data_IF_903256212963
#
_entry.id   IF_903256212963
#
_cell.length_a   1.000
_cell.length_b   1.000
_cell.length_c   1.000
_cell.angle_alpha   90.00
_cell.angle_beta   90.00
_cell.angle_gamma   90.00
#
_symmetry.space_group_name_H-M   'P 1'
#
loop_
_entity.id
_entity.type
_entity.pdbx_description
1 polymer ?
#
# COMPACT_ATOMS: atom_id res chain seq x y z
N UNK A 1 -0.51 8.19 -11.51
CA UNK A 1 -0.85 7.25 -10.48
C UNK A 1 -0.15 8.17 -9.01
N UNK A 2 0.71 8.96 -9.01
CA UNK A 2 0.96 9.53 -7.56
C UNK A 2 0.13 9.92 -6.94
N UNK A 3 -1.03 10.90 -7.37
CA UNK A 3 -2.13 11.62 -7.43
C UNK A 3 -3.06 10.99 -6.84
N UNK A 4 -3.32 9.50 -7.08
CA UNK A 4 -4.40 9.11 -6.98
C UNK A 4 -4.71 8.48 -5.48
N UNK A 5 -5.10 9.58 -5.05
CA UNK A 5 -5.50 9.39 -3.62
C UNK A 5 -6.25 8.04 -2.71
N UNK A 6 -7.56 7.45 -3.77
CA UNK A 6 -8.71 6.74 -3.09
C UNK A 6 -7.89 5.33 -3.18
N UNK A 7 -6.80 5.40 -3.77
CA UNK A 7 -6.02 3.77 -3.98
C UNK A 7 -5.65 3.39 -2.67
N UNK A 8 -4.62 3.99 -1.99
CA UNK A 8 -4.06 3.68 -0.88
C UNK A 8 -4.94 3.57 0.55
N UNK A 9 -6.23 4.29 0.57
CA UNK A 9 -6.88 3.71 1.46
C UNK A 9 -7.43 2.30 1.67
N UNK A 10 -7.37 1.71 0.34
CA UNK A 10 -7.91 -0.20 0.25
C UNK A 10 -6.80 -0.79 -0.48
N UNK A 11 -5.62 -0.09 -0.41
CA UNK A 11 -4.70 -0.75 -1.09
C UNK A 11 -3.60 -1.61 -0.04
N UNK A 12 -3.05 -2.57 -0.05
CA UNK A 12 -1.88 -3.42 0.36
C UNK A 12 -0.41 -2.92 -0.24
N UNK A 13 -0.50 -2.30 -1.34
CA UNK A 13 0.53 -2.01 -2.00
C UNK A 13 1.28 -0.45 -2.54
N UNK A 14 2.18 -0.42 -2.58
CA UNK A 14 3.14 1.18 -2.96
C UNK A 14 2.70 1.04 -4.59
N UNK A 15 2.28 1.46 -5.38
CA UNK A 15 2.13 1.76 -6.66
C UNK A 15 2.94 2.88 -7.38
N UNK A 16 4.28 2.19 -8.28
CA UNK A 16 5.33 3.06 -8.93
C UNK A 16 5.98 2.57 -9.69
N UNK A 17 6.66 3.19 -10.32
CA UNK A 17 7.50 2.62 -11.53
C UNK A 17 9.15 2.80 -11.35
N UNK A 18 10.08 2.55 -11.44
CA UNK A 18 11.35 2.11 -11.75
C UNK A 18 12.12 2.75 -13.23
N UNK A 19 11.37 2.06 -14.14
CA UNK A 19 11.51 2.66 -15.70
C UNK A 19 9.96 2.96 -16.51
N UNK A 20 10.24 3.90 -17.03
CA UNK A 20 9.00 4.22 -17.89
C UNK A 20 9.41 4.08 -19.87
N UNK A 21 8.32 3.15 -20.82
CA UNK A 21 8.36 2.84 -22.18
C UNK A 21 8.85 1.82 -22.29
N UNK A 22 9.47 0.94 -23.01
CA UNK A 22 9.79 0.33 -23.75
C UNK A 22 10.90 0.28 -24.69
N UNK A 23 11.80 -0.89 -24.79
CA UNK A 23 12.54 -0.58 -26.26
C UNK A 23 12.25 -1.39 -27.60
N UNK A 24 11.57 -2.10 -27.02
CA UNK A 24 10.36 -2.77 -27.70
C UNK A 24 9.31 -2.16 -28.28
N UNK A 25 9.58 -2.39 -29.86
CA UNK A 25 8.04 -1.92 -30.80
C UNK A 25 7.15 -3.37 -31.30
N UNK A 26 6.28 -4.17 -30.10
CA UNK A 26 5.80 -5.62 -30.75
C UNK A 26 4.47 -4.98 -31.54
N UNK A 27 4.07 -5.73 -32.27
CA UNK A 27 2.98 -5.25 -33.07
C UNK A 27 1.69 -5.07 -32.03
N UNK A 28 1.31 -5.91 -30.99
CA UNK A 28 0.31 -5.88 -30.18
C UNK A 28 0.12 -4.78 -29.25
N UNK A 29 1.17 -4.32 -28.88
CA UNK A 29 1.85 -3.09 -28.24
C UNK A 29 2.05 -2.07 -28.23
N UNK A 30 0.87 -0.73 -27.28
CA UNK A 30 0.91 0.10 -27.74
C UNK A 30 2.05 1.23 -26.96
N UNK A 31 2.78 0.55 -25.85
CA UNK A 31 3.85 1.10 -24.83
C UNK A 31 4.54 1.96 -26.27
N UNK A 32 5.63 1.84 -27.03
CA UNK A 32 5.93 2.74 -27.48
C UNK A 32 5.40 3.76 -28.30
N UNK A 33 3.97 3.82 -28.80
CA UNK A 33 3.38 4.68 -28.63
C UNK A 33 3.17 6.08 -28.14
N UNK A 34 2.54 5.30 -26.56
CA UNK A 34 1.66 6.38 -25.70
C UNK A 34 3.17 6.75 -24.89
N UNK A 35 4.58 6.28 -24.47
CA UNK A 35 5.63 6.68 -24.35
C UNK A 35 6.74 5.97 -25.29
N UNK A 36 6.92 6.93 -26.09
CA UNK A 36 7.88 6.67 -27.13
C UNK A 36 9.66 6.78 -26.61
N UNK A 37 9.81 7.30 -25.84
CA UNK A 37 11.06 7.75 -24.83
C UNK A 37 11.38 6.31 -23.84
N UNK A 38 12.22 5.59 -23.50
CA UNK A 38 12.24 4.50 -22.66
C UNK A 38 13.36 5.39 -21.28
N UNK A 39 13.02 5.32 -20.14
CA UNK A 39 13.13 6.05 -19.69
C UNK A 39 13.95 4.94 -18.56
N UNK A 40 15.34 4.53 -18.49
CA UNK A 40 15.50 3.32 -17.65
C UNK A 40 15.93 3.16 -16.15
N UNK A 41 15.51 4.57 -15.56
CA UNK A 41 15.91 4.60 -13.73
C UNK A 41 14.90 5.74 -13.78
N UNK A 42 13.94 5.66 -12.59
CA UNK A 42 13.67 6.64 -11.95
C UNK A 42 13.80 6.08 -10.47
N UNK A 43 13.68 6.93 -10.11
CA UNK A 43 14.26 6.74 -8.55
C UNK A 43 12.76 6.67 -7.85
N UNK A 44 12.37 5.38 -6.82
CA UNK A 44 11.25 5.00 -6.02
C UNK A 44 11.22 5.45 -4.51
N UNK A 45 12.65 6.28 -3.69
CA UNK A 45 12.53 6.51 -1.96
C UNK A 45 11.86 7.58 -1.94
N UNK A 46 11.77 8.46 -2.90
CA UNK A 46 11.11 10.13 -2.16
C UNK A 46 9.53 9.03 -2.41
N UNK A 47 9.26 8.50 -3.67
CA UNK A 47 7.74 8.53 -4.35
C UNK A 47 7.43 7.55 -2.54
N UNK A 48 8.00 6.68 -2.78
CA UNK A 48 7.69 5.32 -1.55
C UNK A 48 7.64 6.12 -0.31
N UNK A 49 8.76 7.13 0.00
CA UNK A 49 8.31 8.05 1.60
C UNK A 49 7.08 9.03 1.83
N UNK A 50 6.68 9.88 0.21
CA UNK A 50 5.75 10.56 0.52
C UNK A 50 4.55 9.78 0.69
N UNK A 51 4.43 8.37 0.20
CA UNK A 51 2.87 7.42 -0.21
C UNK A 51 2.74 6.90 1.13
N UNK A 52 4.46 6.40 2.24
CA UNK A 52 4.23 6.15 3.31
C UNK A 52 3.52 7.19 4.76
N UNK A 53 4.58 8.17 4.73
CA UNK A 53 3.87 9.58 5.41
C UNK A 53 2.51 9.90 5.09
N UNK A 54 2.24 10.11 3.70
CA UNK A 54 0.73 10.61 3.78
C UNK A 54 -0.66 9.44 4.04
N UNK A 55 -0.24 7.96 3.86
CA UNK A 55 -1.52 7.13 3.30
C UNK A 55 -1.24 5.64 4.51
N UNK A 56 0.08 5.54 4.94
CA UNK A 56 0.72 5.07 6.31
C UNK A 56 1.87 3.75 5.30
N UNK A 57 2.80 3.09 6.11
CA UNK A 57 2.66 1.70 5.08
C UNK A 57 2.46 0.97 4.36
N UNK A 58 2.28 0.03 3.46
CA UNK A 58 1.79 -0.45 2.61
C UNK A 58 2.95 -1.93 2.60
N UNK A 59 2.33 -3.12 2.61
CA UNK A 59 2.85 -4.33 2.43
C UNK A 59 3.86 -4.48 1.57
N UNK A 60 3.14 -4.24 0.38
CA UNK A 60 4.02 -4.38 -1.37
C UNK A 60 4.08 -3.40 -2.03
N UNK A 61 5.14 -4.07 -2.96
CA UNK A 61 5.84 -2.98 -3.83
C UNK A 61 5.26 -3.69 -5.05
N UNK A 62 4.25 -2.68 -5.96
CA UNK A 62 3.51 -3.51 -7.22
C UNK A 62 4.13 -1.90 -8.36
N UNK A 63 5.47 -2.39 -8.89
CA UNK A 63 5.89 -1.85 -10.13
C UNK A 63 5.44 -1.82 -11.09
N UNK A 64 5.13 -0.68 -12.10
CA UNK A 64 4.02 -0.61 -13.47
C UNK A 64 5.09 -0.48 -14.42
N UNK A 65 6.48 -1.17 -14.18
CA UNK A 65 7.33 -0.86 -15.45
C UNK A 65 6.72 -1.80 -16.81
N UNK A 66 6.92 -1.31 -17.82
CA UNK A 66 6.97 -1.76 -19.02
C UNK A 66 7.66 -3.21 -19.39
N UNK A 67 9.06 -2.90 -18.94
CA UNK A 67 10.30 -3.68 -19.58
C UNK A 67 11.54 -3.20 -18.51
N UNK A 68 11.57 -3.59 -16.90
CA UNK A 68 12.70 -2.83 -16.26
C UNK A 68 13.65 -3.48 -16.94
N UNK A 69 13.72 -4.64 -17.32
CA UNK A 69 15.16 -5.74 -17.38
C UNK A 69 15.91 -5.47 -18.39
N UNK A 70 15.28 -4.32 -19.27
CA UNK A 70 15.96 -3.41 -20.24
C UNK A 70 17.05 -2.29 -19.74
N UNK A 71 16.95 -1.97 -18.73
CA UNK A 71 17.86 -1.00 -18.19
C UNK A 71 18.80 -1.01 -17.52
N UNK A 72 19.95 -0.54 -17.85
CA UNK A 72 21.13 -0.67 -17.64
C UNK A 72 21.44 -0.17 -16.01
N UNK A 73 20.88 0.18 -15.73
CA UNK A 73 20.90 0.50 -14.53
C UNK A 73 19.61 -0.53 -13.46
N UNK A 74 19.41 -1.46 -13.78
CA UNK A 74 18.80 -3.07 -12.71
C UNK A 74 19.51 -2.45 -11.55
N UNK A 75 20.55 -2.77 -11.15
CA UNK A 75 21.49 -2.44 -10.09
C UNK A 75 21.06 -1.61 -9.39
N UNK A 76 20.90 -0.33 -9.88
CA UNK A 76 20.59 0.62 -8.69
C UNK A 76 19.50 0.43 -8.70
N UNK A 77 18.19 0.23 -9.32
CA UNK A 77 16.85 -0.03 -9.10
C UNK A 77 16.58 -1.15 -7.82
N UNK A 78 17.31 -2.15 -8.19
CA UNK A 78 17.49 -3.38 -7.32
C UNK A 78 17.88 -2.89 -5.95
N UNK A 79 19.07 -1.30 -5.80
CA UNK A 79 19.12 -0.79 -4.30
C UNK A 79 18.22 -0.27 -4.07
N UNK A 80 17.42 0.42 -4.50
CA UNK A 80 16.51 1.15 -4.48
C UNK A 80 15.22 0.41 -4.00
N UNK A 81 14.82 -0.72 -4.29
CA UNK A 81 13.37 -1.47 -3.95
C UNK A 81 13.95 -1.79 -2.50
N UNK A 82 15.30 -2.40 -1.91
CA UNK A 82 16.01 -2.61 -1.25
C UNK A 82 15.80 -1.22 0.54
N UNK A 83 16.76 -0.77 -0.17
CA UNK A 83 15.98 0.54 0.48
C UNK A 83 14.99 1.27 0.82
N UNK A 84 13.99 0.82 0.20
CA UNK A 84 12.64 1.20 0.42
C UNK A 84 11.74 0.27 1.27
N UNK A 85 13.12 -1.01 1.61
CA UNK A 85 12.66 -2.37 3.12
C UNK A 85 12.21 -2.84 2.00
N UNK A 86 12.23 -3.41 0.98
CA UNK A 86 11.81 -4.97 0.61
C UNK A 86 13.17 -5.73 0.50
N UNK A 87 13.47 -6.19 1.31
CA UNK A 87 14.64 -6.91 0.67
C UNK A 87 14.28 -8.34 1.81
N UNK A 88 15.36 -9.48 1.15
CA UNK A 88 14.36 -10.70 1.49
C UNK A 88 14.02 -10.99 3.05
N UNK A 89 12.54 -11.67 3.19
CA UNK A 89 12.35 -11.81 4.79
C UNK A 89 11.80 -10.93 5.42
N UNK A 90 12.17 -9.60 4.99
CA UNK A 90 11.47 -7.88 4.88
C UNK A 90 9.57 -7.94 5.73
N UNK A 91 9.85 -7.85 6.76
CA UNK A 91 8.19 -8.01 7.61
C UNK A 91 7.76 -6.53 7.44
N UNK A 92 6.20 -7.00 7.14
CA UNK A 92 5.15 -5.67 7.14
C UNK A 92 4.41 -5.62 8.77
N UNK A 93 4.41 -4.70 9.07
CA UNK A 93 3.77 -4.30 10.40
C UNK A 93 2.66 -3.31 10.36
N UNK A 94 1.38 -3.61 10.51
CA UNK A 94 0.07 -3.58 10.07
C UNK A 94 0.20 -2.15 10.92
N UNK A 95 0.26 -0.50 9.97
CA UNK A 95 0.12 0.42 11.27
C UNK A 95 -1.15 0.24 11.67
N UNK A 96 -1.40 1.34 12.49
CA UNK A 96 -2.80 1.64 13.09
C UNK A 96 -3.97 2.40 12.27
N UNK A 97 -4.56 2.23 11.15
CA UNK A 97 -5.39 1.92 9.97
C UNK A 97 -6.18 3.68 10.67
N UNK A 98 -6.65 3.52 11.56
CA UNK A 98 -7.66 3.97 12.80
C UNK A 98 -6.90 5.53 12.75
N UNK A 99 -6.06 5.86 13.76
CA UNK A 99 -5.06 6.76 13.44
C UNK A 99 -4.83 7.33 12.27
N UNK A 100 -3.78 6.52 11.37
CA UNK A 100 -3.97 7.78 9.76
C UNK A 100 -5.15 8.28 9.14
N UNK A 101 -6.55 6.95 9.30
CA UNK A 101 -8.03 7.49 8.77
C UNK A 101 -7.90 8.79 9.25
N UNK A 102 -8.29 8.63 10.81
CA UNK A 102 -8.45 10.24 11.29
C UNK A 102 -7.72 11.27 11.19
N UNK A 103 -6.45 11.03 11.07
CA UNK A 103 -5.34 11.77 11.12
C UNK A 103 -5.66 12.54 9.29
N UNK A 104 -5.80 11.90 8.16
CA UNK A 104 -6.38 12.26 7.39
C UNK A 104 -7.52 12.93 7.20
N UNK A 105 -8.97 12.41 7.72
CA UNK A 105 -9.82 13.68 7.60
C UNK A 105 -9.60 14.98 8.37
N UNK A 106 -8.97 14.26 9.44
CA UNK A 106 -8.25 16.47 9.88
C UNK A 106 -7.65 16.98 8.70
N UNK A 107 -6.79 16.58 8.01
CA UNK A 107 -6.60 17.42 6.80
C UNK A 107 -7.57 17.26 5.89
N UNK A 108 -8.54 16.99 5.98
CA UNK A 108 -9.28 16.72 4.31
C UNK A 108 -8.81 16.02 3.56
N UNK A 109 -8.03 15.10 3.66
CA UNK A 109 -7.46 13.95 2.35
C UNK A 109 -8.73 13.14 2.31
N UNK A 110 -8.81 13.09 0.88
CA UNK A 110 -9.98 11.91 0.87
C UNK A 110 -11.38 11.74 1.41
N UNK A 111 -12.45 12.23 2.15
CA UNK A 111 -12.62 12.27 3.25
C UNK A 111 -13.80 11.25 2.67
N UNK A 112 -14.83 11.16 1.71
CA UNK A 112 -15.02 9.93 1.32
C UNK A 112 -14.65 8.68 1.28
N UNK A 113 -13.12 8.55 0.67
CA UNK A 113 -12.53 6.88 1.16
C UNK A 113 -12.20 6.48 2.70
N UNK A 114 -11.39 7.86 3.47
CA UNK A 114 -11.52 7.35 4.95
C UNK A 114 -12.94 7.32 5.91
N UNK A 115 -13.65 8.30 5.70
CA UNK A 115 -14.92 8.00 6.52
C UNK A 115 -15.36 6.15 5.62
N UNK A 116 -15.54 5.73 4.73
CA UNK A 116 -15.70 4.59 4.53
C UNK A 116 -14.92 3.58 4.94
N UNK A 117 -13.07 3.41 5.31
CA UNK A 117 -12.49 3.19 6.41
C UNK A 117 -12.48 3.31 7.42
N UNK A 118 -12.98 4.02 8.18
CA UNK A 118 -13.20 3.92 9.85
C UNK A 118 -14.27 3.66 9.71
N UNK A 119 -15.18 3.68 8.79
CA UNK A 119 -16.55 2.81 9.20
C UNK A 119 -16.48 1.18 9.10
N UNK A 120 -15.60 0.80 7.96
CA UNK A 120 -15.18 -0.51 8.27
C UNK A 120 -14.22 -1.43 9.36
N UNK A 121 -13.36 -0.13 9.68
CA UNK A 121 -12.61 -0.59 10.87
C UNK A 121 -13.02 -0.63 11.89
N UNK A 122 -13.96 0.55 12.64
CA UNK A 122 -14.84 -0.01 13.65
C UNK A 122 -15.94 -1.22 13.46
N UNK A 123 -16.27 -1.20 12.14
CA UNK A 123 -17.03 -3.15 12.47
C UNK A 123 -16.54 -4.07 12.63
N UNK A 124 -15.29 -4.22 11.89
CA UNK A 124 -13.81 -5.00 12.33
C UNK A 124 -14.16 -5.14 13.44
N UNK A 125 -13.68 -3.91 14.24
CA UNK A 125 -13.31 -3.74 16.07
C UNK A 125 -14.82 -4.90 16.60
N UNK A 126 -16.07 -4.21 16.41
CA UNK A 126 -16.71 -4.95 16.92
C UNK A 126 -16.72 -6.34 16.48
N UNK A 127 -16.46 -6.97 15.76
CA UNK A 127 -16.76 -8.53 15.29
C UNK A 127 -15.51 -8.98 15.51
N UNK A 128 -14.65 -8.51 16.48
CA UNK A 128 -13.25 -9.10 17.08
C UNK A 128 -13.37 -10.14 17.60
N UNK A 129 -12.99 -11.28 17.51
CA UNK A 129 -13.22 -12.77 18.72
C UNK A 129 -12.40 -12.53 19.73
N UNK A 130 -11.90 -11.89 19.65
CA UNK A 130 -10.77 -11.71 21.01
C UNK A 130 -11.20 -10.90 21.82
N UNK A 131 -12.49 -10.21 22.19
CA UNK A 131 -13.24 -8.68 22.61
C UNK A 131 -13.80 -9.93 23.54
N UNK A 132 -14.06 -9.55 24.76
CA UNK A 132 -15.19 -10.08 25.72
C UNK A 132 -16.18 -8.94 25.33
N UNK A 133 -16.82 -9.99 26.05
CA UNK A 133 -18.69 -9.17 25.81
C UNK A 133 -19.38 -7.60 26.41
N UNK A 134 -18.65 -7.48 27.51
CA UNK A 134 -18.79 -6.37 27.82
C UNK A 134 -17.73 -5.08 27.22
N UNK A 135 -16.95 -5.64 26.86
CA UNK A 135 -15.97 -4.60 25.94
C UNK A 135 -16.84 -4.34 24.24
N UNK A 136 -17.07 -5.78 23.57
CA UNK A 136 -17.75 -5.50 22.83
C UNK A 136 -19.84 -4.62 22.66
N UNK A 137 -20.06 -5.04 24.07
CA UNK A 137 -21.03 -4.19 24.26
C UNK A 137 -21.03 -2.37 24.47
N UNK A 138 -19.90 -2.37 25.15
CA UNK A 138 -19.52 -1.27 24.98
C UNK A 138 -19.04 -0.60 23.67
N UNK A 139 -18.36 -0.75 22.90
CA UNK A 139 -18.00 -0.53 21.45
C UNK A 139 -19.98 -0.08 20.73
N UNK A 140 -20.20 -1.28 21.01
CA UNK A 140 -21.67 -0.78 19.79
C UNK A 140 -22.58 0.20 20.85
N UNK A 141 -22.38 0.24 21.94
CA UNK A 141 -22.93 1.75 22.42
C UNK A 141 -22.55 2.83 21.85
N UNK A 142 -21.31 2.70 22.20
CA UNK A 142 -20.70 3.93 21.49
C UNK A 142 -20.85 4.20 20.22
N UNK A 143 -20.89 3.30 19.63
CA UNK A 143 -21.36 3.45 17.78
C UNK A 143 -22.76 4.05 17.73
N UNK A 144 -23.88 3.36 18.29
CA UNK A 144 -24.47 3.62 18.68
C UNK A 144 -25.58 5.25 19.08
N UNK A 145 -24.52 5.46 20.26
CA UNK A 145 -25.03 6.80 20.56
C UNK A 145 -24.48 8.03 19.62
N UNK A 146 -23.57 7.70 18.87
CA UNK A 146 -22.57 8.84 18.17
C UNK A 146 -23.03 8.49 16.01
N UNK A 147 -24.23 7.94 15.80
CA UNK A 147 -24.83 7.46 14.55
C UNK A 147 -23.40 6.60 14.05
N UNK A 148 -22.77 6.09 14.02
CA UNK A 148 -21.96 5.16 13.55
C UNK A 148 -21.85 3.92 13.27
N UNK A 149 -23.08 3.17 13.41
CA UNK A 149 -23.50 2.10 12.90
C UNK A 149 -24.14 1.66 11.33
N UNK A 150 -24.09 2.81 11.13
CA UNK A 150 -24.72 2.65 9.36
C UNK A 150 -23.68 3.37 8.87
N UNK A 151 -23.17 3.35 7.42
CA UNK A 151 -22.12 4.03 6.88
C UNK A 151 -23.17 5.78 6.15
N UNK A 152 -24.74 5.47 5.82
CA UNK A 152 -24.87 6.41 5.84
C UNK A 152 -25.37 7.62 6.91
N UNK A 153 -24.95 7.44 7.84
CA UNK A 153 -24.81 8.07 9.40
C UNK A 153 -23.45 8.60 9.65
N UNK A 154 -22.53 7.53 9.19
CA UNK A 154 -21.01 7.72 9.55
C UNK A 154 -20.37 9.24 8.67
N UNK A 155 -20.30 10.13 9.68
CA UNK A 155 -19.76 11.13 9.06
C UNK A 155 -18.36 11.73 9.56
N UNK A 156 -18.02 12.56 8.82
CA UNK A 156 -16.56 12.79 9.16
C UNK A 156 -16.29 13.45 10.92
N UNK A 157 -17.16 13.57 10.86
CA UNK A 157 -17.60 15.34 12.03
C UNK A 157 -17.95 14.25 13.56
N UNK A 158 -18.87 13.02 13.27
CA UNK A 158 -18.78 12.19 14.15
C UNK A 158 -17.84 11.31 14.46
N UNK A 159 -16.74 10.70 13.39
CA UNK A 159 -15.42 9.86 13.35
C UNK A 159 -14.51 11.11 14.58
N UNK A 160 -14.23 12.24 14.09
CA UNK A 160 -13.23 13.63 14.95
C UNK A 160 -13.71 13.69 16.20
N UNK A 161 -15.00 13.94 16.31
CA UNK A 161 -15.38 13.67 18.08
C UNK A 161 -15.07 12.17 18.71
N UNK A 162 -15.67 11.37 18.47
CA UNK A 162 -15.42 10.25 18.95
C UNK A 162 -13.96 9.58 18.46
N UNK A 163 -12.80 9.93 18.20
CA UNK A 163 -11.93 9.79 18.15
C UNK A 163 -11.20 8.74 19.55
N UNK A 164 -11.19 9.72 20.70
CA UNK A 164 -10.40 9.63 21.43
C UNK A 164 -11.25 7.92 22.33
N UNK A 165 -12.78 8.24 22.19
CA UNK A 165 -12.93 6.61 23.13
C UNK A 165 -12.90 5.37 22.07
N UNK A 166 -12.58 5.26 21.15
CA UNK A 166 -12.06 4.47 19.97
C UNK A 166 -10.69 3.39 20.20
N UNK A 167 -9.59 5.54 20.16
CA UNK A 167 -8.92 5.02 19.94
C UNK A 167 -7.73 3.92 20.60
N UNK A 168 -8.07 4.04 22.00
CA UNK A 168 -7.44 2.46 23.11
C UNK A 168 -8.06 1.67 22.63
N UNK A 169 -8.86 1.12 21.48
CA UNK A 169 -9.42 -0.23 21.42
C UNK A 169 -8.65 -0.93 20.59
N UNK A 170 -7.82 0.26 19.38
CA UNK A 170 -7.27 -0.11 18.27
C UNK A 170 -5.93 -0.13 18.61
N UNK A 171 -5.34 0.78 19.54
CA UNK A 171 -3.77 0.81 20.16
C UNK A 171 -3.53 -0.78 20.80
N UNK A 172 -4.53 -1.28 21.39
CA UNK A 172 -4.37 -2.80 22.21
C UNK A 172 -4.10 -3.94 21.18
N UNK A 173 -4.54 -3.72 19.88
CA UNK A 173 -4.82 -4.41 19.04
C UNK A 173 -3.14 -4.65 18.35
N UNK A 174 -2.37 -3.42 18.36
CA UNK A 174 -1.18 -3.33 17.38
C UNK A 174 -0.02 -4.06 17.99
N UNK A 175 -0.25 -4.44 19.26
CA UNK A 175 0.69 -5.40 20.26
C UNK A 175 0.88 -6.77 19.70
N UNK A 176 0.01 -7.00 19.03
CA UNK A 176 -0.13 -8.84 18.39
C UNK A 176 0.66 -9.09 17.35
N UNK A 177 0.93 -7.99 16.51
CA UNK A 177 1.11 -8.70 15.07
C UNK A 177 2.31 -9.22 14.64
N UNK A 178 2.49 -10.63 14.65
CA UNK A 178 3.63 -11.20 13.93
C UNK A 178 4.39 -11.10 12.88
N UNK A 179 3.56 -9.84 12.00
CA UNK A 179 4.67 -9.17 10.82
C UNK A 179 3.72 -10.25 9.55
N UNK A 180 4.25 -10.04 8.63
CA UNK A 180 3.11 -10.62 7.63
C UNK A 180 4.85 -10.68 5.93
N UNK A 181 5.00 -11.50 5.22
CA UNK A 181 6.04 -10.90 4.47
C UNK A 181 5.51 -9.68 3.21
N UNK A 182 6.86 -9.31 3.15
CA UNK A 182 7.04 -8.26 1.65
C UNK A 182 7.08 -8.83 0.86
N UNK A 183 6.43 -8.32 -0.65
CA UNK A 183 6.83 -8.52 -1.99
C UNK A 183 7.12 -7.56 -3.14
N UNK A 184 8.00 -7.46 -3.79
CA UNK A 184 7.96 -6.94 -5.19
C UNK A 184 7.18 -7.71 -6.64
N UNK A 185 6.31 -6.91 -6.64
CA UNK A 185 5.45 -7.77 -7.71
C UNK A 185 6.03 -6.53 -9.10
N UNK A 186 6.46 -7.05 -10.21
CA UNK A 186 6.76 -6.51 -11.52
C UNK A 186 5.54 -7.04 -12.29
N UNK A 187 4.41 -5.80 -12.44
CA UNK A 187 2.79 -6.17 -12.77
C UNK A 187 2.83 -6.79 -14.07
N UNK A 188 4.07 -5.77 -14.71
CA UNK A 188 3.48 -6.22 -16.15
C UNK A 188 4.48 -7.13 -16.48
N UNK A 189 4.88 -7.86 -16.02
CA UNK A 189 5.79 -8.86 -16.46
C UNK A 189 7.72 -8.53 -16.48
N UNK A 190 8.09 -9.36 -17.05
CA UNK A 190 9.38 -9.16 -17.69
C UNK A 190 10.07 -9.62 -19.04
N UNK A 191 10.69 -9.28 -19.35
CA UNK A 191 11.18 -9.77 -20.85
C UNK A 191 12.09 -10.95 -20.91
N UNK A 192 11.46 -12.29 -20.91
CA UNK A 192 12.30 -13.95 -20.97
C UNK A 192 13.44 -13.64 -21.70
N UNK A 193 13.56 -12.72 -22.73
CA UNK A 193 14.34 -12.31 -23.75
C UNK A 193 16.02 -11.87 -22.83
N UNK A 194 15.84 -11.30 -21.79
CA UNK A 194 16.96 -10.35 -21.27
C UNK A 194 17.65 -10.80 -19.58
N UNK A 195 16.98 -12.40 -19.53
CA UNK A 195 17.77 -13.20 -18.60
C UNK A 195 18.75 -13.27 -18.77
N UNK A 196 19.66 -13.83 -17.66
CA UNK A 196 21.55 -14.05 -17.26
C UNK A 196 21.54 -14.31 -16.18
N UNK A 197 22.47 -14.74 -16.19
CA UNK A 197 23.00 -15.12 -14.67
C UNK A 197 23.21 -13.49 -13.89
N UNK A 198 23.67 -12.49 -14.00
CA UNK A 198 23.46 -11.31 -13.76
C UNK A 198 21.99 -10.89 -13.26
N UNK A 199 21.11 -10.59 -14.29
CA UNK A 199 19.88 -10.26 -13.92
C UNK A 199 18.95 -11.69 -12.66
N UNK A 200 19.33 -13.09 -13.40
CA UNK A 200 18.97 -13.66 -11.98
C UNK A 200 19.55 -13.70 -10.73
N UNK A 201 20.68 -13.15 -10.45
CA UNK A 201 21.28 -13.17 -9.16
C UNK A 201 21.03 -11.71 -8.36
N UNK A 202 20.90 -10.47 -9.26
CA UNK A 202 19.72 -9.42 -9.05
C UNK A 202 18.82 -9.56 -8.23
N UNK A 203 17.84 -10.20 -9.17
CA UNK A 203 16.49 -10.50 -8.72
C UNK A 203 16.30 -10.91 -7.42
N UNK A 204 17.40 -12.23 -7.52
CA UNK A 204 17.45 -13.17 -6.11
C UNK A 204 17.51 -11.92 -5.31
N UNK A 205 18.09 -11.12 -4.61
CA UNK A 205 18.32 -10.58 -3.62
C UNK A 205 17.13 -9.26 -2.75
N UNK A 206 15.78 -9.43 -3.36
CA UNK A 206 14.73 -8.68 -3.17
C UNK A 206 13.79 -9.59 -3.09
N UNK A 207 12.69 -9.43 -3.25
CA UNK A 207 11.62 -10.69 -2.60
C UNK A 207 10.47 -10.79 -3.76
N UNK A 208 10.97 -10.87 -5.18
CA UNK A 208 9.85 -11.04 -6.14
C UNK A 208 8.76 -12.05 -6.01
N UNK A 209 7.28 -11.37 -6.43
CA UNK A 209 6.14 -12.75 -5.86
C UNK A 209 4.92 -11.76 -6.54
N UNK A 210 4.64 -12.41 -8.09
CA UNK A 210 5.25 -13.66 -8.53
C UNK A 210 5.88 -13.30 -9.77
N UNK A 211 6.89 -13.90 -10.07
CA UNK A 211 7.68 -13.96 -11.01
C UNK A 211 6.94 -14.03 -12.32
N UNK A 212 6.17 -13.01 -13.23
CA UNK A 212 5.99 -12.93 -14.49
C UNK A 212 6.56 -12.40 -15.86
N UNK A 213 6.44 -13.80 -17.08
CA UNK A 213 7.16 -13.80 -17.81
C UNK A 213 6.65 -13.72 -19.27
#
# INVERSE_FOLDING_TARGET
LDEIDYVYPDSGAYYSYSTRGCIRKCAFCAVWRIEPKYQEYIPLQDRIERTRRLYGEQQNLLLMDNNVLASSKLEEIVQDIKACGFTKGAKYIEPNWYKISIRNLRLGINNRAYIRKSYKLLQELNNQRSLDEATRTQIYALREQHGLLHPETCTREALLATYKDFARFFDMKSTKNAGRLRYVDFNQGVDARLFNDRVVNLLSEIPVRPLRI
#
